data_IF_857851214221
#
_entry.id   IF_857851214221
#
_cell.length_a   1.000
_cell.length_b   1.000
_cell.length_c   1.000
_cell.angle_alpha   90.00
_cell.angle_beta   90.00
_cell.angle_gamma   90.00
#
_symmetry.space_group_name_H-M   'P 1'
#
loop_
_entity.id
_entity.type
_entity.pdbx_description
1 polymer ?
#
# COMPACT_ATOMS: atom_id res chain seq x y z
N UNK A 1 2.92 11.00 -13.63
CA UNK A 1 2.68 11.27 -11.71
C UNK A 1 1.43 11.24 -11.40
N UNK A 2 1.08 10.72 -10.53
CA UNK A 2 0.38 9.97 -9.78
C UNK A 2 -0.25 10.86 -8.56
N UNK A 3 -1.66 11.54 -8.69
CA UNK A 3 -2.06 12.32 -7.83
C UNK A 3 -3.09 11.92 -6.51
N UNK A 4 -3.36 10.38 -6.61
CA UNK A 4 -4.39 9.83 -6.02
C UNK A 4 -3.92 8.95 -4.81
N UNK A 5 -2.32 8.95 -4.29
CA UNK A 5 -2.09 8.39 -3.27
C UNK A 5 -3.01 9.73 -1.87
N UNK A 6 -2.28 9.09 -0.44
CA UNK A 6 -2.47 9.33 0.67
C UNK A 6 -1.74 11.15 0.10
N UNK A 7 -2.71 12.06 0.80
CA UNK A 7 -2.34 13.89 0.89
C UNK A 7 -0.64 13.83 1.02
N UNK A 8 -0.03 12.95 2.03
CA UNK A 8 1.13 13.32 2.38
C UNK A 8 2.65 12.87 1.83
N UNK A 9 1.94 11.71 0.71
CA UNK A 9 2.48 11.25 -0.18
C UNK A 9 2.69 11.63 -1.88
N UNK A 10 1.44 12.52 -2.12
CA UNK A 10 1.33 12.68 -3.58
C UNK A 10 1.55 14.19 -3.79
N UNK A 11 1.18 15.17 -2.66
CA UNK A 11 1.26 16.38 -2.14
C UNK A 11 0.48 17.19 -3.51
N UNK A 12 0.33 18.10 -4.00
CA UNK A 12 -0.09 18.41 -4.97
C UNK A 12 0.82 18.24 -6.61
N UNK A 13 1.59 17.95 -6.95
CA UNK A 13 2.36 17.62 -7.79
C UNK A 13 1.90 16.21 -8.12
N UNK A 14 2.03 15.47 -7.35
CA UNK A 14 1.78 13.85 -7.50
C UNK A 14 3.26 13.20 -7.51
N UNK A 15 3.14 11.94 -6.92
CA UNK A 15 4.01 10.64 -6.77
C UNK A 15 4.86 10.07 -8.65
N UNK A 16 5.95 9.85 -8.46
CA UNK A 16 6.48 9.09 -9.69
C UNK A 16 6.59 7.82 -9.73
N UNK A 17 5.47 7.34 -9.91
CA UNK A 17 5.06 6.11 -10.01
C UNK A 17 5.29 5.12 -10.96
N UNK A 18 6.35 3.85 -10.55
CA UNK A 18 6.21 2.85 -11.31
C UNK A 18 5.46 1.54 -11.08
N UNK A 19 4.41 1.11 -11.88
CA UNK A 19 3.69 -0.42 -11.82
C UNK A 19 4.64 -1.47 -12.37
N UNK A 20 4.88 -2.29 -10.84
CA UNK A 20 5.31 -3.53 -11.62
C UNK A 20 4.43 -4.55 -11.87
N UNK A 21 4.93 -5.59 -12.57
CA UNK A 21 4.09 -6.33 -13.33
C UNK A 21 3.83 -7.72 -12.38
N UNK A 22 3.01 -8.49 -11.70
CA UNK A 22 2.81 -9.52 -11.37
C UNK A 22 2.85 -8.94 -9.47
N UNK A 23 1.73 -10.15 -9.18
CA UNK A 23 1.51 -9.95 -7.41
C UNK A 23 1.52 -11.12 -6.75
N UNK A 24 2.03 -11.07 -5.54
CA UNK A 24 1.70 -12.36 -5.00
C UNK A 24 0.78 -13.02 -4.39
N UNK A 25 -0.44 -11.96 -4.31
CA UNK A 25 -1.56 -11.63 -4.12
C UNK A 25 -2.46 -11.93 -5.73
N UNK A 26 -3.21 -12.72 -5.43
CA UNK A 26 -4.63 -12.84 -6.60
C UNK A 26 -5.77 -12.47 -6.07
N UNK A 27 -5.93 -11.11 -5.87
CA UNK A 27 -7.42 -10.87 -5.34
C UNK A 27 -8.51 -10.65 -5.69
N UNK A 28 -9.19 -11.61 -5.66
CA UNK A 28 -10.64 -11.63 -6.44
C UNK A 28 -10.94 -10.20 -6.88
N UNK A 29 -11.18 -9.18 -6.08
CA UNK A 29 -11.64 -7.37 -6.47
C UNK A 29 -10.63 -6.37 -6.62
N UNK A 30 -9.40 -6.96 -7.32
CA UNK A 30 -8.10 -6.48 -7.78
C UNK A 30 -8.35 -5.51 -8.65
N UNK A 31 -8.47 -4.06 -8.74
CA UNK A 31 -8.95 -3.01 -9.99
C UNK A 31 -7.44 -3.26 -10.70
N UNK A 32 -6.50 -3.41 -10.20
CA UNK A 32 -4.95 -3.33 -11.35
C UNK A 32 -4.65 -4.94 -12.00
N UNK A 33 -6.19 -6.15 -12.46
CA UNK A 33 -5.63 -7.09 -12.70
C UNK A 33 -5.27 -7.45 -13.45
N UNK A 34 -5.02 -6.73 -14.84
CA UNK A 34 -4.24 -6.93 -16.30
C UNK A 34 -2.95 -6.61 -15.23
N UNK A 35 -2.55 -5.69 -14.39
CA UNK A 35 -0.57 -5.73 -13.93
C UNK A 35 -0.36 -7.12 -12.49
N UNK A 36 -1.40 -7.17 -12.32
CA UNK A 36 -1.28 -8.18 -11.26
C UNK A 36 -1.24 -9.73 -11.78
N UNK A 37 -1.98 -10.22 -12.61
CA UNK A 37 -1.87 -11.56 -13.73
C UNK A 37 -0.47 -11.47 -14.83
N UNK A 38 -0.01 -10.84 -14.48
CA UNK A 38 1.53 -10.25 -15.04
C UNK A 38 1.50 -10.13 -16.42
N UNK A 39 0.03 -9.72 -17.40
CA UNK A 39 -0.43 -9.85 -18.36
C UNK A 39 -0.12 -7.92 -19.26
N UNK A 40 0.61 -7.14 -18.44
CA UNK A 40 0.72 -5.99 -18.62
C UNK A 40 2.30 -5.58 -18.03
N UNK A 41 2.88 -4.71 -18.82
CA UNK A 41 3.74 -4.13 -18.52
C UNK A 41 5.25 -4.55 -19.74
N UNK A 42 6.24 -4.03 -19.59
CA UNK A 42 7.46 -4.52 -20.32
C UNK A 42 8.61 -4.19 -19.67
N UNK A 43 9.26 -5.60 -20.07
CA UNK A 43 10.58 -5.71 -19.79
C UNK A 43 11.47 -4.89 -19.74
N UNK A 44 12.38 -4.20 -18.51
CA UNK A 44 13.45 -3.34 -18.53
C UNK A 44 14.39 -3.95 -18.24
N UNK A 45 15.87 -3.26 -18.47
CA UNK A 45 17.36 -3.47 -17.27
C UNK A 45 16.84 -2.63 -15.96
N UNK A 46 17.70 -3.05 -15.05
CA UNK A 46 18.12 -2.07 -14.23
C UNK A 46 18.70 -0.89 -14.30
N UNK A 47 19.51 -0.53 -15.52
CA UNK A 47 19.50 0.65 -16.13
C UNK A 47 18.60 1.63 -16.35
N UNK A 48 17.90 1.29 -16.89
CA UNK A 48 16.45 1.47 -17.75
C UNK A 48 16.06 1.91 -16.43
N UNK A 49 15.41 1.39 -15.59
CA UNK A 49 14.48 1.19 -14.13
C UNK A 49 15.38 2.73 -13.30
N UNK A 50 16.48 3.12 -13.40
CA UNK A 50 17.39 3.87 -12.43
C UNK A 50 17.08 5.02 -13.66
N UNK A 51 17.26 5.50 -15.17
CA UNK A 51 16.86 6.71 -15.89
C UNK A 51 15.24 6.50 -15.42
N UNK A 52 14.32 6.01 -15.30
CA UNK A 52 12.88 6.36 -15.24
C UNK A 52 13.36 7.40 -13.90
N UNK A 53 13.75 6.92 -12.39
CA UNK A 53 13.13 7.23 -11.25
C UNK A 53 13.93 8.77 -11.46
N UNK A 54 15.56 8.68 -12.19
CA UNK A 54 15.45 10.57 -12.58
C UNK A 54 14.64 11.29 -13.37
N UNK A 55 14.40 10.40 -14.66
CA UNK A 55 13.43 11.09 -15.43
C UNK A 55 12.02 11.24 -14.88
N UNK A 56 11.73 10.69 -13.62
CA UNK A 56 10.44 11.44 -12.50
C UNK A 56 10.80 12.41 -11.71
N UNK A 57 12.09 12.41 -11.25
CA UNK A 57 12.29 13.44 -10.94
C UNK A 57 12.56 14.45 -11.40
N UNK A 58 13.09 14.66 -12.88
CA UNK A 58 13.18 15.55 -13.69
C UNK A 58 12.00 16.50 -13.70
N UNK A 59 11.09 15.79 -13.72
CA UNK A 59 9.66 15.98 -13.71
C UNK A 59 8.82 16.55 -12.86
N UNK A 60 9.57 17.06 -11.73
CA UNK A 60 9.34 17.18 -10.77
C UNK A 60 8.43 16.46 -9.53
N UNK A 61 8.49 14.88 -9.50
CA UNK A 61 7.64 14.48 -9.12
C UNK A 61 8.18 14.72 -7.29
N UNK A 62 7.22 14.29 -6.23
CA UNK A 62 7.50 14.17 -4.61
C UNK A 62 7.74 13.19 -4.31
N UNK A 63 8.16 11.94 -4.63
CA UNK A 63 8.75 10.85 -4.46
C UNK A 63 8.75 9.80 -5.47
N UNK A 64 9.64 8.48 -5.34
CA UNK A 64 9.53 7.65 -6.35
C UNK A 64 8.86 6.42 -5.92
N UNK A 65 7.85 6.43 -6.53
CA UNK A 65 6.25 5.42 -5.54
C UNK A 65 6.24 4.15 -6.55
N UNK A 66 6.88 3.20 -5.76
CA UNK A 66 7.19 1.75 -6.48
C UNK A 66 5.66 0.93 -6.10
N UNK A 67 5.23 0.21 -7.28
CA UNK A 67 3.46 0.10 -6.94
C UNK A 67 3.65 -1.41 -7.32
N UNK A 68 3.51 -2.38 -6.21
CA UNK A 68 3.44 -3.96 -6.38
C UNK A 68 5.13 -4.42 -7.16
N UNK A 69 5.95 -4.39 -6.25
CA UNK A 69 7.33 -4.15 -6.32
C UNK A 69 7.83 -5.48 -6.04
N UNK A 70 7.14 -6.67 -4.95
CA UNK A 70 7.99 -7.38 -4.67
C UNK A 70 8.46 -8.47 -5.14
N UNK A 71 7.90 -8.76 -6.21
CA UNK A 71 9.14 -9.64 -6.89
C UNK A 71 10.55 -9.27 -7.47
N UNK A 72 10.42 -8.03 -7.55
CA UNK A 72 11.96 -7.15 -8.27
C UNK A 72 12.98 -6.27 -7.16
N UNK A 73 13.09 -7.00 -5.72
CA UNK A 73 14.02 -5.81 -4.95
C UNK A 73 15.04 -6.68 -5.44
N UNK A 74 15.92 -7.63 -6.16
CA UNK A 74 17.15 -7.41 -6.74
C UNK A 74 17.07 -6.18 -7.47
N UNK A 75 16.39 -6.27 -8.40
CA UNK A 75 16.73 -5.06 -9.64
C UNK A 75 16.18 -4.10 -9.28
N UNK A 76 15.51 -3.65 -8.12
CA UNK A 76 15.07 -2.32 -8.03
C UNK A 76 16.32 -1.58 -7.20
N UNK A 77 17.18 -2.59 -6.21
CA UNK A 77 18.16 -2.28 -5.49
C UNK A 77 19.06 -1.82 -6.27
N UNK A 78 19.82 -2.56 -7.47
CA UNK A 78 20.76 -2.44 -8.25
C UNK A 78 19.88 -0.73 -9.00
N UNK A 79 18.82 -0.76 -9.20
CA UNK A 79 18.21 0.41 -10.11
C UNK A 79 18.54 1.55 -9.12
N UNK A 80 18.01 1.80 -7.88
CA UNK A 80 18.31 2.72 -6.80
C UNK A 80 19.75 2.98 -6.92
N UNK A 81 20.46 2.15 -6.51
CA UNK A 81 22.31 2.68 -6.30
C UNK A 81 22.86 3.16 -7.72
N UNK A 82 22.60 2.98 -9.08
CA UNK A 82 22.84 3.46 -10.21
C UNK A 82 22.16 4.89 -10.23
N UNK A 83 20.59 5.16 -9.93
CA UNK A 83 20.14 6.11 -9.58
C UNK A 83 20.75 7.25 -8.58
N UNK A 84 21.23 6.81 -7.75
CA UNK A 84 21.81 7.52 -6.38
C UNK A 84 23.12 8.52 -6.96
N UNK A 85 23.75 7.18 -7.68
CA UNK A 85 25.07 7.57 -8.46
C UNK A 85 24.52 8.78 -9.41
N UNK A 86 23.21 8.33 -10.09
CA UNK A 86 22.80 9.58 -11.47
C UNK A 86 22.55 11.09 -10.28
N UNK A 87 22.16 11.35 -9.23
CA UNK A 87 21.61 12.32 -8.51
C UNK A 87 20.70 12.11 -7.99
N UNK A 88 19.63 11.38 -8.01
CA UNK A 88 18.26 10.83 -7.31
C UNK A 88 18.33 10.99 -5.56
N UNK A 89 17.45 12.02 -5.70
CA UNK A 89 17.38 12.79 -4.21
C UNK A 89 16.32 12.57 -3.65
N UNK A 90 15.19 12.10 -4.27
CA UNK A 90 13.83 11.41 -3.94
C UNK A 90 13.15 10.77 -2.94
N UNK A 91 12.14 10.78 -1.94
CA UNK A 91 12.04 9.46 -0.85
C UNK A 91 11.50 8.49 -1.99
N UNK A 92 12.12 7.01 -1.57
CA UNK A 92 11.37 6.17 -2.06
C UNK A 92 10.11 5.88 -1.43
N UNK A 93 9.09 5.38 -2.23
CA UNK A 93 8.12 4.67 -1.41
C UNK A 93 7.72 3.52 -1.66
N UNK A 94 7.65 2.02 -0.60
CA UNK A 94 7.54 0.68 -1.38
C UNK A 94 6.19 0.52 -1.34
N UNK A 95 5.22 0.52 -2.34
CA UNK A 95 3.72 0.68 -2.35
C UNK A 95 3.58 -0.72 -2.71
N UNK A 96 3.12 -1.68 -1.65
CA UNK A 96 2.87 -2.99 -1.55
C UNK A 96 1.89 -3.76 -0.84
N UNK A 97 1.36 -4.91 -0.91
CA UNK A 97 -0.21 -5.73 -0.66
C UNK A 97 0.04 -6.24 1.06
N UNK A 98 1.19 -6.29 1.65
CA UNK A 98 1.40 -6.60 3.06
C UNK A 98 1.37 -8.22 3.07
N UNK A 99 2.01 -9.13 1.87
CA UNK A 99 2.40 -10.40 1.83
C UNK A 99 3.89 -10.65 1.89
N UNK A 100 4.52 -9.74 2.11
CA UNK A 100 5.89 -9.72 1.78
C UNK A 100 6.64 -10.65 3.10
N UNK A 101 7.36 -11.31 2.83
CA UNK A 101 8.27 -12.02 3.54
C UNK A 101 9.18 -11.14 4.23
N UNK A 102 9.55 -11.28 5.61
CA UNK A 102 10.54 -10.17 6.25
C UNK A 102 12.00 -10.01 6.21
N UNK A 103 12.52 -11.54 5.73
CA UNK A 103 14.01 -11.45 4.88
C UNK A 103 14.29 -11.01 3.58
N UNK A 104 13.28 -10.99 2.60
CA UNK A 104 13.02 -10.10 1.32
C UNK A 104 13.38 -8.46 1.87
N UNK A 105 12.26 -8.05 2.56
CA UNK A 105 12.42 -6.83 3.08
C UNK A 105 13.50 -6.10 3.76
N UNK A 106 14.20 -6.87 4.24
CA UNK A 106 15.71 -6.52 5.24
C UNK A 106 16.70 -6.31 3.69
N UNK A 107 16.23 -6.68 2.32
CA UNK A 107 17.13 -6.68 1.62
C UNK A 107 16.92 -5.19 0.98
N UNK A 108 16.25 -4.08 1.60
CA UNK A 108 15.58 -2.53 1.09
C UNK A 108 15.95 -1.80 2.53
N UNK A 109 16.56 -2.47 3.44
CA UNK A 109 17.06 -1.32 4.54
C UNK A 109 18.02 -0.32 4.24
N UNK A 110 17.84 0.88 4.20
CA UNK A 110 18.24 2.24 3.74
C UNK A 110 18.13 2.25 2.15
N UNK A 111 17.34 1.71 1.75
CA UNK A 111 16.99 2.09 0.07
C UNK A 111 15.33 2.84 0.14
N UNK A 112 14.58 1.97 1.08
CA UNK A 112 13.21 2.65 1.45
C UNK A 112 13.12 3.55 2.47
N UNK A 113 12.66 4.53 1.96
CA UNK A 113 12.08 5.81 3.29
C UNK A 113 10.65 5.85 3.99
N UNK A 114 9.64 5.22 2.81
CA UNK A 114 8.10 4.68 3.61
C UNK A 114 7.56 3.68 2.83
N UNK A 115 7.05 2.82 3.56
CA UNK A 115 6.16 1.86 3.31
C UNK A 115 4.99 2.34 3.20
N UNK A 116 4.21 2.19 1.90
CA UNK A 116 2.96 2.39 1.70
C UNK A 116 1.84 1.10 0.85
N UNK A 117 2.20 0.27 2.74
CA UNK A 117 1.60 -1.08 2.34
C UNK A 117 0.38 -1.23 3.01
N UNK A 118 -0.62 -1.83 2.31
CA UNK A 118 -1.95 -2.57 2.46
C UNK A 118 -1.85 -3.47 4.14
N UNK A 119 -2.76 -3.70 4.60
CA UNK A 119 -3.46 -4.39 6.27
C UNK A 119 -4.58 -5.16 5.50
N UNK A 120 -4.65 -6.58 4.77
CA UNK A 120 -6.28 -6.65 4.43
C UNK A 120 -7.29 -7.76 5.08
N UNK A 121 -6.26 -8.27 5.63
CA UNK A 121 -6.94 -9.15 6.55
C UNK A 121 -6.37 -9.81 7.95
N UNK A 122 -7.57 -9.96 8.90
CA UNK A 122 -7.18 -10.27 10.66
C UNK A 122 -7.46 -11.96 10.59
N UNK A 123 -8.52 -12.33 9.10
CA UNK A 123 -9.28 -13.94 9.28
C UNK A 123 -8.77 -14.44 8.16
N UNK A 124 -8.29 -15.84 8.46
CA UNK A 124 -7.48 -16.17 7.88
C UNK A 124 -8.41 -17.68 6.22
N UNK A 125 -10.09 -17.24 6.81
CA UNK A 125 -11.09 -17.56 6.03
C UNK A 125 -10.98 -16.65 4.70
N UNK A 126 -10.99 -15.40 5.04
CA UNK A 126 -11.60 -14.41 4.85
C UNK A 126 -10.73 -13.87 3.29
N UNK A 127 -9.31 -14.21 4.19
CA UNK A 127 -8.05 -13.68 3.40
C UNK A 127 -7.48 -15.28 1.60
N UNK A 128 -8.05 -16.54 2.44
CA UNK A 128 -7.90 -17.47 1.65
C UNK A 128 -9.56 -17.33 0.35
N UNK A 129 -10.66 -16.55 0.67
CA UNK A 129 -11.60 -16.14 0.02
C UNK A 129 -11.48 -15.50 -0.85
N UNK A 130 -10.82 -14.53 -0.10
CA UNK A 130 -10.57 -13.19 -1.66
C UNK A 130 -9.74 -13.02 -1.81
N UNK A 131 -8.73 -13.83 -1.65
CA UNK A 131 -7.24 -13.60 -1.71
C UNK A 131 -6.80 -14.80 -1.70
N UNK A 132 -6.93 -15.46 -1.99
CA UNK A 132 -6.34 -17.36 -2.03
C UNK A 132 -5.04 -17.44 -1.22
N UNK A 133 -4.63 -16.40 0.29
CA UNK A 133 -3.55 -16.40 1.10
C UNK A 133 -3.99 -16.60 2.49
N UNK A 134 -4.18 -18.08 2.96
CA UNK A 134 -4.98 -18.21 3.93
C UNK A 134 -3.74 -17.88 5.38
N UNK A 135 -3.06 -17.40 5.09
CA UNK A 135 -1.11 -17.38 5.68
C UNK A 135 -1.41 -16.11 5.83
N UNK A 136 -1.95 -14.98 5.09
CA UNK A 136 -2.23 -13.65 4.86
C UNK A 136 -1.86 -13.11 6.03
N UNK A 137 -2.81 -12.86 7.24
CA UNK A 137 -3.00 -12.02 8.66
C UNK A 137 -1.52 -12.43 9.14
N UNK A 138 -0.82 -13.63 9.39
CA UNK A 138 0.47 -14.01 9.87
C UNK A 138 1.59 -13.45 8.95
N UNK A 139 1.80 -14.02 7.81
CA UNK A 139 2.65 -12.95 6.66
C UNK A 139 2.65 -10.98 7.30
N UNK A 140 1.73 -10.50 6.98
CA UNK A 140 1.12 -9.57 6.91
C UNK A 140 1.86 -8.62 8.30
N UNK A 141 1.82 -8.87 9.41
CA UNK A 141 2.44 -8.88 10.80
C UNK A 141 3.84 -9.49 10.93
N UNK A 142 4.43 -10.29 10.83
CA UNK A 142 5.77 -10.32 10.26
C UNK A 142 6.22 -9.08 8.96
N UNK A 143 5.45 -8.79 8.10
CA UNK A 143 6.00 -8.27 6.84
C UNK A 143 5.58 -6.46 7.70
N UNK A 144 4.62 -6.15 8.33
CA UNK A 144 4.26 -4.37 9.26
C UNK A 144 5.25 -4.75 10.43
N UNK A 145 5.94 -5.72 10.67
CA UNK A 145 6.78 -5.66 12.33
C UNK A 145 8.29 -5.03 11.56
N UNK A 146 8.95 -5.40 10.52
CA UNK A 146 10.02 -5.45 9.75
C UNK A 146 9.97 -3.88 9.31
N UNK A 147 8.71 -3.40 8.53
CA UNK A 147 8.83 -2.27 7.56
C UNK A 147 8.61 -1.05 8.68
N UNK A 148 7.89 -1.30 9.99
CA UNK A 148 8.29 -0.28 11.19
C UNK A 148 9.46 -0.15 12.18
N UNK A 149 10.58 -1.43 12.21
CA UNK A 149 11.51 -1.62 12.26
C UNK A 149 12.53 -1.05 11.56
N UNK A 150 12.10 -0.86 9.93
CA UNK A 150 13.04 0.31 9.04
C UNK A 150 12.94 1.73 9.33
N UNK A 151 11.84 1.85 9.49
CA UNK A 151 10.56 3.24 9.66
C UNK A 151 10.35 3.82 10.72
N UNK A 152 11.07 3.64 11.96
CA UNK A 152 10.38 3.82 13.20
C UNK A 152 9.51 4.81 13.40
N UNK A 153 9.58 5.93 13.02
CA UNK A 153 9.29 7.39 13.68
C UNK A 153 8.57 7.64 12.56
N UNK A 154 7.57 8.39 11.68
CA UNK A 154 7.04 9.19 10.69
C UNK A 154 7.71 10.31 11.13
N UNK A 155 8.71 11.07 9.97
CA UNK A 155 9.08 12.05 9.49
C UNK A 155 8.48 12.92 8.30
N UNK A 156 8.33 14.33 8.67
CA UNK A 156 7.63 14.98 7.41
C UNK A 156 8.34 16.31 7.23
N UNK A 157 8.43 17.14 5.70
CA UNK A 157 8.95 18.17 5.60
C UNK A 157 7.72 19.24 5.93
N UNK A 158 8.36 20.63 5.80
CA UNK A 158 7.64 21.70 5.92
C UNK A 158 6.82 22.04 4.98
N UNK A 159 6.21 21.54 4.22
CA UNK A 159 5.15 21.18 3.49
C UNK A 159 4.27 20.33 4.18
N UNK A 160 4.49 19.00 4.53
CA UNK A 160 3.72 18.28 5.62
C UNK A 160 3.42 16.99 4.41
N UNK A 161 4.61 17.10 3.33
CA UNK A 161 4.98 15.70 2.48
C UNK A 161 5.79 15.15 3.66
N UNK A 162 5.19 13.30 3.69
CA UNK A 162 5.77 12.02 4.38
C UNK A 162 7.50 12.09 3.44
N UNK A 163 8.81 11.98 4.65
CA UNK A 163 9.79 11.85 3.85
C UNK A 163 10.32 10.52 4.30
N UNK A 164 10.03 9.87 5.95
CA UNK A 164 10.30 8.73 6.05
C UNK A 164 8.89 7.86 6.93
N UNK A 165 8.42 6.65 7.18
CA UNK A 165 7.80 6.22 7.86
C UNK A 165 6.82 5.07 7.28
N UNK A 166 5.72 4.93 7.51
CA UNK A 166 4.95 3.67 7.56
C UNK A 166 3.15 4.22 7.43
N UNK A 167 2.88 3.91 6.43
CA UNK A 167 1.64 4.25 6.17
C UNK A 167 1.14 2.81 5.98
N UNK A 168 -0.20 2.38 6.49
CA UNK A 168 -0.98 0.98 6.56
C UNK A 168 -2.56 1.37 6.16
N UNK A 169 -2.65 0.87 5.04
CA UNK A 169 -4.18 1.18 4.11
C UNK A 169 -4.55 -0.15 4.23
N UNK A 170 -6.33 0.43 4.66
CA UNK A 170 -7.07 -0.65 4.77
C UNK A 170 -8.54 -0.39 4.08
N UNK A 171 -8.71 -1.25 2.81
CA UNK A 171 -9.51 -1.26 1.92
C UNK A 171 -10.66 -2.22 2.44
N UNK A 172 -12.27 -1.25 3.17
CA UNK A 172 -13.52 -1.80 4.14
C UNK A 172 -13.66 -2.54 2.19
N UNK A 173 -14.39 -3.51 2.90
CA UNK A 173 -14.88 -4.49 1.92
C UNK A 173 -16.37 -4.37 2.18
N UNK A 174 -17.42 -4.74 1.67
CA UNK A 174 -18.61 -4.63 1.77
C UNK A 174 -18.79 -5.92 2.83
N UNK A 175 -19.83 -6.09 4.37
CA UNK A 175 -19.81 -6.71 4.76
C UNK A 175 -18.65 -7.26 6.04
N UNK A 176 -18.08 -6.40 5.61
CA UNK A 176 -16.80 -7.12 6.45
C UNK A 176 -16.36 -6.16 7.31
N UNK A 177 -16.97 -5.36 8.12
CA UNK A 177 -16.85 -4.24 8.91
C UNK A 177 -16.17 -4.93 10.52
N UNK A 178 -16.83 -6.03 10.87
CA UNK A 178 -16.08 -6.43 12.16
C UNK A 178 -14.61 -6.65 11.70
N UNK A 179 -14.25 -7.33 10.96
CA UNK A 179 -12.98 -7.77 10.74
C UNK A 179 -12.39 -6.52 9.95
N UNK A 180 -12.36 -5.39 9.35
CA UNK A 180 -12.02 -4.16 9.42
C UNK A 180 -11.38 -3.81 11.11
N UNK A 181 -12.28 -3.84 11.79
CA UNK A 181 -12.59 -3.23 13.05
C UNK A 181 -11.25 -4.10 14.02
N UNK A 182 -10.68 -4.77 13.53
CA UNK A 182 -10.10 -6.20 14.26
C UNK A 182 -8.28 -5.25 13.26
N UNK A 183 -8.59 -5.08 12.45
CA UNK A 183 -6.96 -5.12 11.98
C UNK A 183 -6.99 -3.80 11.99
N UNK A 184 -7.94 -2.27 12.36
CA UNK A 184 -7.23 -1.23 13.15
C UNK A 184 -7.19 -1.38 14.87
N UNK A 185 -7.54 -2.14 14.89
CA UNK A 185 -7.37 -2.64 16.24
C UNK A 185 -5.73 -3.30 16.71
N UNK A 186 -5.28 -4.22 15.67
CA UNK A 186 -4.19 -4.83 15.50
C UNK A 186 -3.28 -4.10 15.63
N UNK A 187 -3.47 -2.66 14.25
CA UNK A 187 -2.66 -2.08 14.05
C UNK A 187 -2.33 -0.93 15.08
N UNK A 188 -2.96 -0.02 15.43
CA UNK A 188 -3.17 0.95 16.53
C UNK A 188 -2.68 0.14 17.67
N UNK A 189 -2.96 -0.81 17.87
CA UNK A 189 -2.94 -1.27 19.17
C UNK A 189 -1.10 -1.98 19.55
N UNK A 190 -0.74 -2.31 18.22
CA UNK A 190 0.53 -2.64 18.17
C UNK A 190 1.81 -1.43 18.01
N UNK A 191 1.01 -0.51 17.04
CA UNK A 191 2.27 -0.07 16.68
C UNK A 191 1.75 1.73 17.50
N UNK A 192 0.46 2.36 17.78
CA UNK A 192 0.17 3.37 17.91
C UNK A 192 0.09 4.26 16.77
N UNK A 193 1.23 5.47 17.38
CA UNK A 193 1.79 6.96 16.93
C UNK A 193 2.55 6.61 15.86
N UNK A 194 3.37 5.55 15.46
CA UNK A 194 4.49 5.25 15.21
C UNK A 194 4.21 4.52 13.62
N UNK A 195 2.90 4.35 12.92
CA UNK A 195 2.39 4.49 12.07
C UNK A 195 0.77 5.17 11.56
N UNK A 196 1.04 5.58 10.23
CA UNK A 196 -0.30 6.12 9.94
C UNK A 196 -1.62 5.01 9.44
N UNK A 197 -2.57 5.28 10.12
CA UNK A 197 -4.02 4.56 9.54
C UNK A 197 -4.61 5.08 7.80
N UNK A 198 -4.47 4.09 6.91
CA UNK A 198 -5.76 5.28 5.60
C UNK A 198 -6.65 4.09 5.41
N UNK A 199 -7.81 4.65 6.24
CA UNK A 199 -9.23 3.66 6.08
C UNK A 199 -9.60 4.27 4.72
N UNK A 200 -10.19 3.36 3.82
CA UNK A 200 -10.37 3.49 2.23
C UNK A 200 -11.69 3.10 2.27
N UNK A 201 -13.33 3.74 1.73
CA UNK A 201 -13.94 2.76 0.82
C UNK A 201 -14.06 3.12 -0.29
N UNK A 202 -13.35 3.06 -1.05
CA UNK A 202 -13.46 3.26 -2.26
C UNK A 202 -13.38 1.58 -3.65
N UNK A 203 -14.18 0.84 -2.54
CA UNK A 203 -14.41 -0.52 -3.23
C UNK A 203 -15.49 -0.31 -4.49
N UNK A 204 -14.63 -0.84 -5.82
CA UNK A 204 -15.44 -0.72 -7.04
C UNK A 204 -15.98 -2.29 -7.20
N UNK A 205 -17.30 -2.30 -7.21
CA UNK A 205 -18.13 -4.11 -7.45
C UNK A 205 -17.59 -4.42 -9.23
N UNK A 206 -17.21 -5.89 -8.91
CA UNK A 206 -16.92 -6.35 -10.61
C UNK A 206 -18.68 -7.23 -10.72
N UNK A 207 -19.20 -6.67 -11.69
CA UNK A 207 -20.31 -7.65 -11.96
C UNK A 207 -19.90 -9.39 -12.31
N UNK A 208 -18.91 -9.71 -12.98
CA UNK A 208 -18.52 -11.00 -12.78
C UNK A 208 -18.29 -12.06 -11.80
N UNK A 209 -17.99 -10.94 -10.53
CA UNK A 209 -18.05 -11.82 -9.15
C UNK A 209 -19.39 -12.34 -8.93
N UNK A 210 -20.53 -11.85 -9.31
CA UNK A 210 -22.27 -12.07 -8.81
C UNK A 210 -22.52 -13.22 -8.26
N UNK A 211 -22.00 -14.52 -9.31
CA UNK A 211 -21.98 -16.03 -9.35
C UNK A 211 -21.05 -16.86 -7.84
N UNK A 212 -19.76 -16.00 -7.86
CA UNK A 212 -19.18 -16.73 -6.81
C UNK A 212 -18.93 -15.67 -5.08
N UNK A 213 -18.97 -14.56 -5.22
CA UNK A 213 -18.70 -13.57 -4.52
C UNK A 213 -20.01 -12.79 -4.79
N UNK A 214 -21.19 -13.00 -3.87
CA UNK A 214 -22.56 -12.39 -4.32
C UNK A 214 -22.22 -11.15 -3.60
N UNK A 215 -21.37 -11.25 -2.29
CA UNK A 215 -21.23 -10.12 -1.24
C UNK A 215 -20.54 -9.09 -1.72
N UNK A 216 -19.87 -9.02 -2.36
CA UNK A 216 -18.64 -8.08 -3.35
C UNK A 216 -19.40 -7.43 -4.54
N UNK A 217 -20.76 -8.04 -4.94
CA UNK A 217 -21.57 -7.12 -6.38
C UNK A 217 -22.13 -6.11 -5.91
N UNK A 218 -21.51 -5.29 -4.82
CA UNK A 218 -21.94 -4.13 -4.12
C UNK A 218 -20.79 -3.07 -3.60
N UNK A 219 -21.68 -2.05 -3.53
CA UNK A 219 -20.65 -0.69 -2.69
C UNK A 219 -20.85 -0.79 -1.57
N UNK A 220 -19.38 -0.42 -0.85
CA UNK A 220 -19.48 -0.48 0.90
C UNK A 220 -20.57 0.81 0.84
N UNK A 221 -21.65 0.75 2.27
CA UNK A 221 -22.51 1.74 2.39
C UNK A 221 -21.72 2.29 3.19
N UNK A 222 -22.47 3.62 3.64
CA UNK A 222 -21.91 5.03 4.26
C UNK A 222 -22.06 4.19 6.09
N UNK A 223 -23.10 3.58 6.29
CA UNK A 223 -23.14 3.37 7.81
C UNK A 223 -21.73 1.70 8.03
N UNK A 224 -21.76 1.04 6.87
CA UNK A 224 -20.41 0.07 6.76
C UNK A 224 -19.11 1.19 7.19
N UNK A 225 -19.27 2.19 6.20
CA UNK A 225 -18.00 2.98 7.02
C UNK A 225 -17.69 3.90 7.98
N UNK A 226 -19.02 4.31 8.53
CA UNK A 226 -19.29 5.34 9.47
C UNK A 226 -18.62 4.29 10.55
N UNK A 227 -19.48 2.93 10.50
CA UNK A 227 -18.63 2.09 11.49
C UNK A 227 -17.67 1.91 12.18
N UNK A 228 -16.73 1.72 10.62
CA UNK A 228 -15.27 1.73 10.80
C UNK A 228 -14.65 2.87 11.40
N UNK A 229 -15.10 3.82 11.30
CA UNK A 229 -14.71 5.13 10.88
C UNK A 229 -14.99 5.49 12.73
N UNK A 230 -16.10 5.53 13.22
CA UNK A 230 -16.42 5.73 14.37
C UNK A 230 -15.60 4.81 15.18
N UNK A 231 -15.39 3.60 15.22
CA UNK A 231 -14.55 2.82 16.27
C UNK A 231 -13.01 2.98 15.71
N UNK A 232 -12.41 3.51 15.11
CA UNK A 232 -11.04 4.25 14.79
C UNK A 232 -10.75 5.20 15.98
N UNK A 233 -12.29 5.89 16.07
CA UNK A 233 -12.28 7.32 16.57
C UNK A 233 -12.23 7.21 18.17
N UNK A 234 -13.17 6.38 18.77
CA UNK A 234 -13.15 5.42 19.82
C UNK A 234 -12.37 5.37 20.35
N UNK A 235 -10.87 4.56 19.18
CA UNK A 235 -9.56 3.79 19.90
C UNK A 235 -8.49 5.11 20.06
N UNK A 236 -9.10 6.62 19.88
CA UNK A 236 -8.30 7.38 19.65
C UNK A 236 -7.23 7.25 18.58
N UNK A 237 -7.20 7.14 17.47
CA UNK A 237 -6.55 7.24 16.59
C UNK A 237 -6.50 8.50 15.81
N UNK A 238 -5.09 8.86 16.39
CA UNK A 238 -4.60 10.85 16.06
C UNK A 238 -3.95 10.56 14.94
N UNK A 239 -3.41 9.76 14.08
CA UNK A 239 -2.99 9.58 13.11
C UNK A 239 -3.09 8.79 11.68
N UNK A 240 -3.86 9.42 10.91
CA UNK A 240 -4.78 8.68 10.06
C UNK A 240 -5.08 9.57 9.09
N UNK A 241 -5.62 8.90 8.33
CA UNK A 241 -6.36 9.47 6.76
C UNK A 241 -7.74 8.79 6.62
N UNK A 242 -8.84 9.48 6.46
CA UNK A 242 -10.07 9.26 6.44
C UNK A 242 -10.73 9.54 4.66
N UNK A 243 -10.70 8.49 4.19
CA UNK A 243 -11.56 8.81 2.48
C UNK A 243 -13.14 9.81 2.62
N UNK A 244 -13.04 10.65 2.51
CA UNK A 244 -14.11 11.68 2.15
C UNK A 244 -14.75 11.20 0.67
N UNK A 245 -15.89 10.81 0.40
CA UNK A 245 -16.65 11.02 -0.93
C UNK A 245 -17.02 9.68 -1.06
N UNK A 246 -18.06 9.73 -1.87
CA UNK A 246 -18.64 8.37 -3.12
C UNK A 246 -17.53 8.11 -3.79
N UNK A 247 -17.07 6.54 -3.67
CA UNK A 247 -17.02 6.12 -4.73
C UNK A 247 -17.20 6.04 -6.19
N UNK A 248 -16.75 6.77 -7.05
CA UNK A 248 -17.06 6.82 -8.75
C UNK A 248 -17.26 5.55 -9.11
#
# INVERSE_FOLDING_TARGET
LHLWEEPCISGTEGSGTVFFSGCPLHCVYCQNRAISDGRAGKEISAERLGEIFLELQGKGARNINLVTPTHYIPQIREALDLAEEGGLELPVVFNCGGYEKPEALKLLDGYVDIYLTDFKYMDSQTARRYSHAPDYPEKAKGALEEMVRQCPEPEFDQAGLMKKGVIVRHLLLPGNVEQAKEVVRYVYGTYGSRVYLSLMNQYTPFPELRETYPELCRKVTKREYNSLVDYAVDLVVEQGFIQEGETA
#
